data_IF_896348676787
#
_entry.id   IF_896348676787
#
_cell.length_a   1.000
_cell.length_b   1.000
_cell.length_c   1.000
_cell.angle_alpha   90.00
_cell.angle_beta   90.00
_cell.angle_gamma   90.00
#
_symmetry.space_group_name_H-M   'P 1'
#
loop_
_entity.id
_entity.type
_entity.pdbx_description
1 polymer ?
#
# COMPACT_ATOMS: atom_id res chain seq x y z
N UNK A 1 -35.26 22.39 60.06
CA UNK A 1 -34.22 22.18 59.47
C UNK A 1 -33.18 20.98 59.69
N UNK A 2 -32.40 19.85 59.55
CA UNK A 2 -32.56 18.87 58.42
C UNK A 2 -32.06 17.44 58.60
N UNK A 3 -33.12 16.57 58.78
CA UNK A 3 -33.25 15.42 57.46
C UNK A 3 -31.34 15.36 57.06
N UNK A 4 -31.01 13.94 57.15
CA UNK A 4 -31.99 12.22 57.87
C UNK A 4 -30.67 11.56 57.50
N UNK A 5 -30.63 10.06 58.17
CA UNK A 5 -29.88 9.40 59.01
C UNK A 5 -30.36 8.29 57.68
N UNK A 6 -29.68 7.31 57.23
CA UNK A 6 -29.11 5.79 56.73
C UNK A 6 -30.76 5.27 56.31
N UNK A 7 -31.33 4.59 55.40
CA UNK A 7 -31.33 2.85 55.45
C UNK A 7 -31.65 2.53 53.88
N UNK A 8 -30.48 1.75 53.65
CA UNK A 8 -30.47 0.61 52.53
C UNK A 8 -31.52 0.36 51.87
N UNK A 9 -31.27 0.30 50.52
CA UNK A 9 -31.30 -1.35 49.67
C UNK A 9 -30.18 -1.55 48.43
N UNK A 10 -30.22 -2.63 48.61
CA UNK A 10 -28.96 -3.61 47.12
C UNK A 10 -29.40 -3.50 45.48
N UNK A 11 -28.33 -2.83 44.44
CA UNK A 11 -28.86 -3.29 43.51
C UNK A 11 -27.24 -3.28 42.37
N UNK A 12 -26.74 -3.86 41.90
CA UNK A 12 -25.63 -4.53 41.55
C UNK A 12 -24.98 -3.27 40.83
N UNK A 13 -23.52 -3.33 41.34
CA UNK A 13 -22.15 -3.08 40.46
C UNK A 13 -22.68 -2.80 39.02
N UNK A 14 -22.38 -1.29 38.49
CA UNK A 14 -22.07 -1.69 36.36
C UNK A 14 -21.08 -0.74 36.95
N UNK A 15 -19.83 -0.33 37.07
CA UNK A 15 -18.82 0.39 37.15
C UNK A 15 -18.90 -0.27 35.42
N UNK A 16 -19.30 1.03 34.71
CA UNK A 16 -18.86 1.16 33.10
C UNK A 16 -17.48 1.53 33.30
N UNK A 17 -16.44 0.72 33.15
CA UNK A 17 -15.06 0.93 33.32
C UNK A 17 -15.03 1.54 31.71
N UNK A 18 -14.83 3.23 32.25
CA UNK A 18 -14.23 3.42 30.76
C UNK A 18 -13.02 3.58 30.41
N UNK A 19 -12.75 2.39 29.25
CA UNK A 19 -11.44 1.85 29.05
C UNK A 19 -11.10 3.11 28.02
N UNK A 20 -9.57 3.76 28.33
CA UNK A 20 -9.56 4.55 27.86
C UNK A 20 -8.39 3.67 26.67
N UNK A 21 -7.72 5.00 25.90
CA UNK A 21 -7.27 4.66 24.20
C UNK A 21 -5.97 3.89 24.92
N UNK A 22 -5.41 4.11 26.30
CA UNK A 22 -4.30 3.18 27.09
C UNK A 22 -4.42 1.62 27.05
N UNK A 23 -5.59 0.93 27.16
CA UNK A 23 -5.96 -0.12 27.17
C UNK A 23 -6.11 -0.98 26.17
N UNK A 24 -6.12 -0.59 24.93
CA UNK A 24 -5.67 -1.07 23.91
C UNK A 24 -4.26 -1.73 23.63
N UNK A 25 -3.85 -2.99 23.88
CA UNK A 25 -2.62 -3.27 23.83
C UNK A 25 -2.45 -4.84 22.80
N UNK A 26 -1.75 -4.46 21.95
CA UNK A 26 -1.59 -5.87 21.00
C UNK A 26 -0.59 -6.19 21.68
N UNK A 27 -1.01 -8.25 21.74
CA UNK A 27 -0.20 -9.00 22.20
C UNK A 27 1.47 -8.71 21.27
N UNK A 28 2.49 -9.31 22.25
CA UNK A 28 3.76 -9.01 21.77
C UNK A 28 4.54 -9.41 20.23
N UNK A 29 3.39 -10.52 20.16
CA UNK A 29 3.52 -11.58 18.66
C UNK A 29 2.43 -11.90 18.19
N UNK A 30 2.56 -11.69 16.94
CA UNK A 30 0.85 -12.24 16.27
C UNK A 30 1.14 -12.63 14.78
N UNK A 31 0.10 -12.88 14.13
CA UNK A 31 -0.04 -13.04 12.97
C UNK A 31 -1.71 -12.30 12.49
N UNK A 32 -1.28 -12.06 11.45
CA UNK A 32 -2.90 -11.19 11.19
C UNK A 32 -2.66 -10.82 9.21
N UNK A 33 -4.05 -11.04 8.93
CA UNK A 33 -4.19 -11.01 7.40
C UNK A 33 -5.00 -10.07 7.37
N UNK A 34 -4.57 -8.79 6.15
CA UNK A 34 -5.29 -7.62 5.82
C UNK A 34 -5.62 -7.41 4.85
N UNK A 35 -6.60 -7.35 3.73
CA UNK A 35 -6.48 -6.47 2.39
C UNK A 35 -7.01 -5.02 2.82
N UNK A 36 -5.95 -3.97 1.96
CA UNK A 36 -6.19 -2.83 1.65
C UNK A 36 -6.36 -2.22 0.31
N UNK A 37 -7.16 -1.71 0.06
CA UNK A 37 -7.56 -0.52 -0.78
C UNK A 37 -7.73 0.77 -1.09
N UNK A 38 -6.99 1.02 -1.76
CA UNK A 38 -6.72 2.36 -2.34
C UNK A 38 -8.23 2.84 -2.51
N UNK A 39 -8.91 3.71 -2.14
CA UNK A 39 -10.15 4.17 -3.08
C UNK A 39 -10.31 5.41 -3.79
N UNK A 40 -8.83 5.69 -3.83
CA UNK A 40 -8.66 7.10 -4.93
C UNK A 40 -8.06 6.63 -6.41
N UNK A 41 -7.00 5.44 -6.28
CA UNK A 41 -6.83 5.06 -7.57
C UNK A 41 -7.14 3.47 -7.81
N UNK A 42 -8.21 2.47 -7.35
CA UNK A 42 -8.32 1.61 -6.90
C UNK A 42 -7.72 0.43 -6.96
N UNK A 43 -6.60 0.47 -6.87
CA UNK A 43 -5.05 -0.32 -6.15
C UNK A 43 -5.72 -0.96 -4.62
N UNK A 44 -5.47 -2.44 -5.05
CA UNK A 44 -5.61 -3.36 -3.71
C UNK A 44 -4.39 -4.07 -3.47
N UNK A 45 -4.25 -4.65 -2.51
CA UNK A 45 -2.90 -5.48 -1.89
C UNK A 45 -4.06 -6.12 -1.10
N UNK A 46 -3.41 -7.85 -0.68
CA UNK A 46 -3.69 -8.73 0.27
C UNK A 46 -2.10 -9.08 0.86
N UNK A 47 -2.01 -8.84 2.12
CA UNK A 47 -0.86 -9.03 2.94
C UNK A 47 -1.02 -10.05 4.26
N UNK A 48 -0.51 -11.13 4.19
CA UNK A 48 -0.10 -11.90 5.40
C UNK A 48 0.88 -11.53 6.34
N UNK A 49 0.52 -10.57 7.41
CA UNK A 49 1.83 -10.19 8.90
C UNK A 49 1.80 -10.95 9.47
N UNK A 50 3.09 -11.13 10.20
CA UNK A 50 3.44 -11.50 11.11
C UNK A 50 4.69 -10.39 11.59
N UNK A 51 4.20 -10.53 12.94
CA UNK A 51 5.12 -9.75 14.39
C UNK A 51 5.28 -10.32 15.56
N UNK A 52 6.69 -9.83 15.76
CA UNK A 52 7.48 -10.23 16.88
C UNK A 52 8.39 -9.22 17.45
N UNK A 53 8.04 -8.39 18.73
CA UNK A 53 8.72 -7.99 19.80
C UNK A 53 9.55 -8.43 20.27
N UNK A 54 9.53 -10.05 20.26
CA UNK A 54 10.80 -10.86 20.86
C UNK A 54 12.40 -10.87 19.94
N UNK A 55 11.68 -10.63 18.95
CA UNK A 55 12.56 -11.10 17.55
C UNK A 55 13.10 -9.78 17.00
N UNK A 56 12.08 -8.60 17.70
CA UNK A 56 12.57 -7.28 16.86
C UNK A 56 12.19 -7.65 15.59
N UNK A 57 11.19 -8.55 15.34
CA UNK A 57 11.32 -8.79 13.54
C UNK A 57 10.08 -8.52 13.54
N UNK A 58 9.48 -8.32 11.93
CA UNK A 58 8.19 -8.04 10.94
C UNK A 58 8.73 -8.56 9.56
N UNK A 59 7.37 -9.48 9.11
CA UNK A 59 7.46 -10.13 8.39
C UNK A 59 6.06 -9.36 7.25
N UNK A 60 6.16 -9.79 6.23
CA UNK A 60 4.87 -9.18 5.24
C UNK A 60 5.07 -10.34 4.06
N UNK A 61 4.45 -11.18 3.77
CA UNK A 61 3.70 -11.71 2.56
C UNK A 61 2.30 -11.52 1.92
N UNK A 62 3.09 -10.60 0.69
CA UNK A 62 2.38 -9.84 -0.05
C UNK A 62 1.88 -10.47 -1.15
N UNK A 63 0.83 -10.90 -1.53
CA UNK A 63 -0.16 -11.16 -2.29
C UNK A 63 0.22 -12.98 -2.29
N UNK A 64 0.26 -13.70 -0.85
CA UNK A 64 0.35 -15.04 -0.78
C UNK A 64 1.90 -15.59 -0.90
N UNK A 65 2.41 -14.17 -0.95
CA UNK A 65 4.21 -14.61 -0.58
C UNK A 65 4.89 -14.47 -1.64
N UNK A 66 4.38 -14.29 -2.94
CA UNK A 66 5.05 -14.02 -4.38
C UNK A 66 5.98 -12.44 -3.86
N UNK A 67 5.75 -11.73 -3.19
CA UNK A 67 6.83 -10.59 -2.23
C UNK A 67 6.35 -10.77 -0.80
N UNK A 68 7.80 -11.11 -0.44
CA UNK A 68 8.05 -11.77 1.18
C UNK A 68 8.92 -10.21 1.27
N UNK A 69 8.29 -9.95 2.36
CA UNK A 69 9.12 -8.53 3.07
C UNK A 69 9.95 -8.91 4.63
N UNK A 70 11.26 -9.20 4.84
CA UNK A 70 11.49 -9.26 6.32
C UNK A 70 12.30 -8.63 6.87
N UNK A 71 12.13 -7.47 7.48
CA UNK A 71 12.45 -6.87 8.82
C UNK A 71 12.82 -7.84 9.91
N UNK A 72 14.50 -7.17 10.13
CA UNK A 72 14.83 -7.98 11.64
C UNK A 72 15.70 -6.27 12.42
N UNK A 73 15.43 -6.31 13.60
CA UNK A 73 16.62 -5.16 13.81
C UNK A 73 17.52 -5.80 14.51
N UNK A 74 19.27 -5.44 14.62
CA UNK A 74 19.63 -6.16 15.22
C UNK A 74 20.34 -5.23 16.48
N UNK A 75 21.30 -6.05 17.07
CA UNK A 75 21.86 -5.64 18.50
C UNK A 75 21.85 -3.65 18.90
N UNK A 76 22.46 -3.52 17.62
CA UNK A 76 22.72 -2.16 17.22
C UNK A 76 22.05 -1.45 16.73
N UNK A 77 20.70 -1.58 16.42
CA UNK A 77 18.99 -1.20 16.50
C UNK A 77 19.28 -1.13 14.78
N UNK A 78 19.84 -1.30 14.00
CA UNK A 78 20.44 -1.04 13.08
C UNK A 78 19.33 -2.52 12.17
N UNK A 79 17.89 -1.83 11.42
CA UNK A 79 17.01 -2.32 10.73
C UNK A 79 17.74 -3.08 9.33
N UNK A 80 17.11 -4.24 8.83
CA UNK A 80 17.78 -5.51 7.93
C UNK A 80 16.75 -5.35 7.57
N UNK A 81 16.53 -5.50 5.82
CA UNK A 81 15.52 -5.90 5.24
C UNK A 81 16.20 -6.97 4.43
N UNK A 82 15.41 -8.43 4.23
CA UNK A 82 15.06 -9.20 3.21
C UNK A 82 14.05 -9.46 2.50
N UNK A 83 13.99 -8.67 1.19
CA UNK A 83 13.02 -8.84 0.11
C UNK A 83 13.55 -10.12 -1.25
N UNK A 84 12.23 -10.68 -0.42
CA UNK A 84 12.28 -11.49 -1.79
C UNK A 84 11.09 -11.75 -2.95
N UNK A 85 11.53 -11.50 -4.08
CA UNK A 85 10.24 -11.40 -5.28
C UNK A 85 10.67 -11.89 -6.27
N UNK A 86 9.52 -12.47 -7.01
CA UNK A 86 9.76 -13.40 -8.16
C UNK A 86 10.19 -12.66 -9.58
N UNK A 87 11.01 -12.94 -10.39
CA UNK A 87 11.58 -11.83 -11.96
C UNK A 87 10.94 -12.86 -12.44
N UNK A 88 10.48 -12.59 -14.01
CA UNK A 88 10.37 -13.38 -15.17
C UNK A 88 11.40 -12.18 -16.29
N UNK A 89 12.08 -13.06 -17.22
CA UNK A 89 12.75 -12.42 -18.25
C UNK A 89 12.52 -13.69 -19.27
N UNK A 90 13.56 -13.13 -20.28
CA UNK A 90 12.89 -13.92 -21.68
C UNK A 90 13.94 -15.36 -21.69
N UNK A 91 14.40 -15.68 -20.70
CA UNK A 91 15.18 -17.38 -20.39
C UNK A 91 14.60 -17.82 -19.50
N UNK A 92 13.85 -17.25 -18.15
CA UNK A 92 13.81 -18.23 -17.09
C UNK A 92 12.33 -17.20 -16.68
N UNK A 93 11.28 -17.97 -16.22
CA UNK A 93 10.06 -18.04 -15.61
C UNK A 93 9.76 -17.65 -14.40
N UNK A 94 9.10 -16.93 -13.15
CA UNK A 94 9.18 -17.29 -11.96
C UNK A 94 10.39 -17.45 -10.76
N UNK A 95 11.48 -16.91 -11.23
CA UNK A 95 12.57 -17.15 -10.64
C UNK A 95 12.50 -15.97 -8.95
N UNK A 96 12.75 -16.88 -8.34
CA UNK A 96 12.89 -15.89 -7.34
C UNK A 96 14.50 -15.02 -6.62
N UNK A 97 14.06 -14.17 -6.30
CA UNK A 97 15.15 -13.22 -6.20
C UNK A 97 15.44 -12.84 -5.02
N UNK A 98 16.57 -12.44 -4.03
CA UNK A 98 16.27 -11.97 -2.88
C UNK A 98 17.08 -10.28 -2.83
N UNK A 99 16.95 -9.60 -2.45
CA UNK A 99 17.41 -8.21 -1.76
C UNK A 99 17.68 -7.81 -0.77
N UNK A 100 18.78 -7.49 -0.07
CA UNK A 100 19.58 -7.38 0.98
C UNK A 100 19.89 -5.53 1.62
N UNK A 101 19.17 -4.92 2.25
CA UNK A 101 19.15 -3.54 2.32
C UNK A 101 19.42 -3.48 4.26
N UNK A 102 20.23 -2.79 4.82
CA UNK A 102 20.92 -2.40 5.95
C UNK A 102 19.95 -1.23 5.99
N UNK A 103 18.96 -1.22 6.30
CA UNK A 103 17.14 -0.28 6.16
C UNK A 103 18.17 0.85 7.58
N UNK A 104 18.01 2.20 6.93
CA UNK A 104 18.22 3.69 7.36
C UNK A 104 17.33 3.82 8.33
N UNK A 105 16.12 3.01 8.58
CA UNK A 105 15.00 3.11 9.45
C UNK A 105 15.00 2.76 10.82
N UNK A 106 15.02 3.71 11.63
CA UNK A 106 15.25 3.52 13.25
C UNK A 106 13.87 2.91 13.90
N UNK A 107 12.91 2.37 13.75
CA UNK A 107 12.02 1.41 14.32
C UNK A 107 11.23 0.69 13.63
N UNK A 108 11.08 -0.40 14.04
CA UNK A 108 9.91 -1.62 13.97
C UNK A 108 8.62 -1.29 14.02
N UNK A 109 8.55 -0.13 15.03
CA UNK A 109 7.41 -0.05 15.85
C UNK A 109 6.09 0.54 14.94
N UNK A 110 6.27 1.07 13.70
CA UNK A 110 5.32 1.18 12.66
C UNK A 110 4.58 0.56 11.79
N UNK A 111 5.29 -0.85 11.88
CA UNK A 111 4.70 -1.94 10.85
C UNK A 111 3.87 -2.83 11.23
N UNK A 112 3.35 -2.34 12.99
CA UNK A 112 2.53 -3.19 13.57
C UNK A 112 1.34 -2.81 12.73
N UNK A 113 0.18 -3.09 13.63
CA UNK A 113 -1.00 -3.13 14.13
C UNK A 113 -1.00 -1.37 14.39
N UNK A 114 -1.98 -1.03 13.90
CA UNK A 114 -1.77 0.74 14.23
C UNK A 114 -1.96 1.02 15.74
N UNK A 115 -1.01 1.21 16.90
CA UNK A 115 -1.03 1.96 17.83
C UNK A 115 -2.14 2.68 18.29
N UNK A 116 -3.06 2.31 19.18
CA UNK A 116 -4.40 3.30 19.22
C UNK A 116 -3.98 4.79 20.45
N UNK A 117 -2.82 4.76 20.66
CA UNK A 117 -2.24 5.94 21.62
C UNK A 117 -2.53 7.34 20.77
N UNK A 118 -3.19 7.95 21.63
CA UNK A 118 -3.78 9.60 20.86
C UNK A 118 -5.00 9.53 20.11
N UNK A 119 -5.58 7.87 20.09
CA UNK A 119 -6.88 7.69 19.78
C UNK A 119 -8.27 8.60 20.47
N UNK A 120 -9.16 8.92 19.92
CA UNK A 120 -10.35 8.89 20.51
C UNK A 120 -11.20 7.65 20.91
N UNK A 121 -12.03 7.40 21.73
CA UNK A 121 -12.78 6.78 21.33
C UNK A 121 -13.88 7.40 21.24
N UNK A 122 -14.65 6.62 20.37
CA UNK A 122 -16.67 7.02 20.08
C UNK A 122 -17.39 6.04 20.26
N UNK A 123 -18.20 6.21 19.27
CA UNK A 123 -19.53 5.28 19.61
C UNK A 123 -18.66 3.10 19.55
N UNK A 124 -20.10 2.83 19.74
CA UNK A 124 -19.83 1.02 19.39
C UNK A 124 -20.73 0.84 18.50
N UNK A 125 -20.39 0.56 17.76
CA UNK A 125 -21.36 -0.11 16.39
C UNK A 125 -21.46 -2.04 16.35
N UNK A 126 -22.29 -2.26 16.02
CA UNK A 126 -22.61 -3.70 15.22
C UNK A 126 -22.33 -4.03 14.35
N UNK A 127 -21.32 -4.95 13.56
CA UNK A 127 -21.32 -5.68 12.28
C UNK A 127 -21.37 -6.79 12.62
N UNK A 128 -22.05 -7.27 11.56
CA UNK A 128 -22.36 -8.71 11.71
C UNK A 128 -22.67 -9.60 12.80
N UNK A 129 -23.64 -8.90 13.90
CA UNK A 129 -23.64 -9.59 15.25
C UNK A 129 -22.55 -9.09 16.28
N UNK A 130 -21.19 -8.71 15.70
CA UNK A 130 -20.13 -8.25 16.58
C UNK A 130 -19.65 -7.04 17.30
N UNK A 131 -19.72 -6.54 18.33
CA UNK A 131 -19.62 -5.70 18.70
C UNK A 131 -18.30 -5.01 18.54
N UNK A 132 -18.14 -3.68 17.99
CA UNK A 132 -16.85 -3.03 17.52
C UNK A 132 -16.94 -1.94 18.20
N UNK A 133 -15.90 -1.29 19.01
CA UNK A 133 -15.71 0.07 19.61
C UNK A 133 -14.65 0.66 18.16
N UNK A 134 -15.68 2.24 18.24
CA UNK A 134 -15.08 2.86 17.02
C UNK A 134 -13.60 3.69 17.35
N UNK A 135 -12.83 4.10 17.20
CA UNK A 135 -11.49 4.87 17.94
C UNK A 135 -10.84 5.99 16.13
N UNK A 136 -11.22 6.65 16.65
CA UNK A 136 -10.47 7.87 15.76
C UNK A 136 -9.53 8.73 16.06
N UNK A 137 -8.56 9.09 15.02
CA UNK A 137 -7.54 10.24 15.46
C UNK A 137 -7.70 11.18 13.92
N UNK A 138 -7.22 12.33 14.30
CA UNK A 138 -7.22 13.32 13.73
C UNK A 138 -6.54 14.37 14.00
N UNK A 139 -5.27 14.54 12.76
CA UNK A 139 -4.13 15.43 13.33
C UNK A 139 -3.92 16.15 11.95
N UNK A 140 -3.49 17.62 12.16
CA UNK A 140 -3.47 18.71 10.76
C UNK A 140 -1.76 18.79 11.24
N UNK A 141 -0.96 18.92 9.74
CA UNK A 141 0.52 19.11 9.99
C UNK A 141 0.52 20.25 8.56
N UNK A 142 0.61 21.45 8.42
CA UNK A 142 0.58 22.41 7.66
C UNK A 142 -0.42 22.41 7.29
N UNK A 143 -0.48 22.25 5.40
CA UNK A 143 -1.39 22.10 4.82
C UNK A 143 -2.19 20.72 4.50
N UNK A 144 -1.98 19.88 5.35
CA UNK A 144 -2.09 18.39 5.24
C UNK A 144 -3.15 17.97 6.70
N UNK A 145 -4.34 17.59 6.26
CA UNK A 145 -5.29 16.88 7.55
C UNK A 145 -4.79 15.49 6.81
N UNK A 146 -4.98 14.79 8.70
CA UNK A 146 -4.68 13.22 8.55
C UNK A 146 -6.16 12.63 9.44
N UNK A 147 -6.83 11.76 8.78
CA UNK A 147 -8.37 11.34 9.89
C UNK A 147 -7.97 9.78 9.83
N UNK A 148 -8.05 8.98 10.68
CA UNK A 148 -7.88 8.04 10.97
C UNK A 148 -8.84 7.29 11.89
N UNK A 149 -9.49 5.98 11.66
CA UNK A 149 -10.42 5.58 12.28
C UNK A 149 -10.14 4.12 12.29
N UNK A 150 -10.02 3.48 13.36
CA UNK A 150 -10.38 2.16 13.80
C UNK A 150 -11.30 1.42 14.37
N UNK A 151 -11.77 0.59 13.81
CA UNK A 151 -12.66 -0.72 14.77
C UNK A 151 -12.18 -1.76 14.68
N UNK A 152 -12.40 -1.99 16.48
CA UNK A 152 -11.85 -3.13 17.34
C UNK A 152 -12.59 -3.53 17.70
N UNK A 153 -12.29 -5.07 17.64
CA UNK A 153 -13.37 -6.05 18.70
C UNK A 153 -12.79 -5.86 19.94
N UNK A 154 -13.45 -5.82 21.22
CA UNK A 154 -12.45 -5.88 22.55
C UNK A 154 -12.07 -6.67 22.70
N UNK A 155 -13.15 -8.13 22.59
CA UNK A 155 -12.80 -9.78 22.81
C UNK A 155 -13.41 -9.92 24.29
N UNK A 156 -12.89 -10.67 24.40
CA UNK A 156 -12.79 -10.98 26.16
C UNK A 156 -11.82 -10.88 26.86
N UNK A 157 -11.42 -10.93 28.03
CA UNK A 157 -10.54 -10.69 29.08
C UNK A 157 -8.95 -11.77 28.33
N UNK A 158 -9.79 -12.88 28.14
CA UNK A 158 -8.75 -14.10 27.52
C UNK A 158 -8.28 -14.03 26.06
N UNK A 159 -9.14 -13.51 25.26
CA UNK A 159 -8.62 -13.16 24.15
C UNK A 159 -8.50 -11.93 23.28
N UNK A 160 -7.98 -10.74 24.21
CA UNK A 160 -7.95 -9.60 23.77
C UNK A 160 -8.75 -9.06 23.15
N UNK A 161 -7.86 -7.65 22.51
CA UNK A 161 -8.28 -6.91 21.33
C UNK A 161 -8.11 -7.74 20.01
N UNK A 162 -9.01 -7.23 19.14
CA UNK A 162 -9.17 -8.27 17.71
C UNK A 162 -9.50 -6.76 17.06
N UNK A 163 -8.28 -6.50 15.89
CA UNK A 163 -8.26 -5.76 14.98
C UNK A 163 -9.50 -6.41 13.76
N UNK A 164 -10.70 -5.57 13.58
CA UNK A 164 -11.23 -5.64 12.45
C UNK A 164 -11.41 -4.68 10.83
N UNK A 165 -11.01 -3.31 11.20
CA UNK A 165 -11.54 -2.71 9.90
C UNK A 165 -10.47 -1.05 10.51
N UNK A 166 -9.43 -0.84 9.51
CA UNK A 166 -8.90 0.98 9.57
C UNK A 166 -9.69 1.19 8.31
N UNK A 167 -10.01 2.88 8.74
CA UNK A 167 -10.02 3.94 7.43
C UNK A 167 -8.79 4.97 8.02
N UNK A 168 -8.10 5.12 6.75
CA UNK A 168 -7.44 6.27 6.58
C UNK A 168 -7.78 7.21 5.87
N UNK A 169 -7.43 8.49 5.71
CA UNK A 169 -7.94 9.59 4.99
C UNK A 169 -7.02 10.75 4.90
N UNK A 170 -6.02 11.23 4.13
CA UNK A 170 -5.59 12.42 3.75
C UNK A 170 -5.95 13.43 2.87
N UNK A 171 -5.88 14.37 3.23
CA UNK A 171 -6.16 15.89 2.36
C UNK A 171 -5.10 16.69 2.83
N UNK A 172 -5.07 16.99 1.30
CA UNK A 172 -4.03 18.19 0.91
C UNK A 172 -4.56 19.37 0.64
N UNK A 173 -4.15 20.57 0.80
CA UNK A 173 -4.49 21.79 0.44
C UNK A 173 -4.33 22.93 0.93
N UNK A 174 -4.06 24.28 0.14
CA UNK A 174 -3.26 25.50 0.55
C UNK A 174 -3.65 26.03 1.84
N UNK A 175 -5.68 25.89 2.05
CA UNK A 175 -5.94 26.58 2.74
C UNK A 175 -6.93 25.31 3.42
N UNK A 176 -7.67 25.39 4.57
CA UNK A 176 -8.74 24.74 5.11
C UNK A 176 -9.96 24.51 4.46
N UNK A 177 -9.82 25.35 3.41
CA UNK A 177 -11.38 25.52 2.78
C UNK A 177 -10.94 24.75 1.58
N UNK A 178 -9.95 24.75 0.78
CA UNK A 178 -9.24 23.95 0.02
C UNK A 178 -8.87 22.46 -0.01
N UNK A 179 -8.46 21.75 0.95
CA UNK A 179 -8.38 20.35 1.28
C UNK A 179 -9.23 19.33 0.72
N UNK A 180 -8.68 18.73 -0.88
CA UNK A 180 -8.92 17.48 -1.51
C UNK A 180 -8.26 16.60 -0.66
N UNK A 181 -9.45 15.55 -1.15
CA UNK A 181 -8.52 14.21 -0.90
C UNK A 181 -7.66 13.46 -1.54
N UNK A 182 -6.44 13.23 -1.03
CA UNK A 182 -5.32 13.19 -1.86
C UNK A 182 -5.35 11.60 -1.61
N UNK A 183 -5.38 10.75 -0.56
CA UNK A 183 -5.30 9.25 -0.59
C UNK A 183 -6.85 9.18 0.96
N UNK A 184 -7.50 8.05 0.00
CA UNK A 184 -8.49 7.41 0.91
C UNK A 184 -8.07 5.82 0.86
N UNK A 185 -7.39 5.44 2.17
CA UNK A 185 -7.62 3.54 2.49
C UNK A 185 -8.50 2.89 3.35
N UNK A 186 -8.87 2.33 2.86
CA UNK A 186 -9.90 1.60 3.65
C UNK A 186 -9.18 0.06 4.23
N UNK A 187 -8.76 -0.57 4.93
CA UNK A 187 -8.25 -1.86 5.89
C UNK A 187 -8.94 -2.48 6.31
N UNK A 188 -9.30 -4.18 5.47
CA UNK A 188 -9.79 -5.12 6.42
C UNK A 188 -8.78 -6.21 7.03
N UNK A 189 -8.98 -6.17 7.97
CA UNK A 189 -7.97 -7.34 9.00
C UNK A 189 -8.91 -8.52 9.51
N UNK A 190 -8.54 -9.68 8.88
CA UNK A 190 -9.24 -11.19 9.00
C UNK A 190 -7.64 -12.13 9.38
N UNK A 191 -8.44 -13.47 9.69
CA UNK A 191 -7.06 -14.96 9.94
C UNK A 191 -6.47 -14.26 11.63
N UNK A 192 -7.23 -13.48 12.53
CA UNK A 192 -6.08 -12.75 13.21
C UNK A 192 -5.91 -13.48 14.68
N UNK A 193 -4.15 -14.19 14.92
CA UNK A 193 -3.46 -15.02 15.71
C UNK A 193 -3.30 -14.27 16.68
N UNK A 194 -3.71 -14.12 17.76
CA UNK A 194 -2.30 -13.07 19.30
C UNK A 194 -1.46 -13.70 19.70
N UNK A 195 -0.76 -14.55 18.51
CA UNK A 195 -0.02 -15.46 19.55
C UNK A 195 1.71 -15.49 18.64
N UNK A 196 2.56 -15.62 19.62
CA UNK A 196 3.60 -15.43 19.09
C UNK A 196 3.99 -16.45 17.48
N UNK A 197 4.62 -16.05 16.48
CA UNK A 197 4.59 -16.90 15.17
C UNK A 197 6.04 -17.90 15.45
N UNK A 198 5.40 -18.93 15.08
CA UNK A 198 6.54 -19.89 14.67
C UNK A 198 8.05 -19.97 14.49
N UNK A 199 9.28 -20.19 14.70
CA UNK A 199 10.31 -20.02 14.39
C UNK A 199 10.91 -20.14 12.71
N UNK A 200 10.18 -20.83 12.30
CA UNK A 200 10.29 -21.05 10.86
C UNK A 200 9.67 -19.48 9.84
N UNK A 201 8.96 -19.13 10.46
CA UNK A 201 7.96 -18.25 10.04
C UNK A 201 9.48 -16.79 9.50
N UNK A 202 10.53 -16.90 9.93
CA UNK A 202 11.69 -16.04 10.10
C UNK A 202 12.55 -16.62 9.42
N UNK A 203 12.52 -17.57 8.90
CA UNK A 203 13.44 -18.19 7.27
C UNK A 203 12.81 -17.63 6.10
N UNK A 204 13.97 -17.21 5.54
CA UNK A 204 13.74 -16.64 3.88
C UNK A 204 13.64 -18.04 3.02
N UNK A 205 12.62 -17.76 2.10
CA UNK A 205 13.18 -19.05 1.03
C UNK A 205 14.69 -19.81 0.68
N UNK A 206 14.23 -20.78 0.94
CA UNK A 206 15.85 -22.06 1.48
C UNK A 206 16.38 -21.75 -0.43
N UNK A 207 17.95 -21.93 -0.58
CA UNK A 207 18.78 -21.71 -1.54
C UNK A 207 18.73 -20.76 -2.09
N UNK A 208 18.65 -19.53 -1.52
CA UNK A 208 18.47 -18.25 -2.31
C UNK A 208 19.25 -17.13 -1.17
N UNK A 209 20.43 -16.95 -2.13
CA UNK A 209 20.83 -15.98 -1.61
C UNK A 209 20.41 -14.36 -1.81
N UNK A 210 20.83 -13.81 -0.73
CA UNK A 210 20.22 -12.06 -1.05
C UNK A 210 21.48 -11.23 -1.42
N UNK A 211 21.46 -10.53 -2.25
CA UNK A 211 22.23 -9.38 -2.74
C UNK A 211 22.55 -8.38 -2.29
N UNK A 212 22.92 -7.97 -1.68
CA UNK A 212 23.70 -6.31 -0.90
C UNK A 212 24.15 -6.08 -2.18
N UNK A 213 23.05 -5.45 -3.33
CA UNK A 213 23.38 -3.67 -3.50
C UNK A 213 23.47 -2.48 -3.57
N UNK A 214 24.38 -2.04 -2.52
CA UNK A 214 24.63 -0.50 -2.08
C UNK A 214 24.08 0.69 -3.30
N UNK A 215 24.07 0.03 -4.71
CA UNK A 215 24.01 0.59 -5.90
C UNK A 215 22.77 0.78 -6.07
N UNK A 216 22.12 0.32 -5.87
CA UNK A 216 20.37 0.56 -6.64
C UNK A 216 19.47 1.86 -6.56
N UNK A 217 20.07 2.37 -5.38
CA UNK A 217 19.30 4.06 -6.00
C UNK A 217 19.02 4.98 -6.77
N UNK A 218 19.87 3.98 -8.05
CA UNK A 218 19.51 4.79 -9.20
C UNK A 218 18.57 3.80 -9.47
N UNK A 219 17.87 2.96 -8.98
CA UNK A 219 16.35 2.77 -9.56
C UNK A 219 15.40 1.84 -8.50
N UNK A 220 15.83 2.19 -7.42
CA UNK A 220 14.69 1.57 -6.17
C UNK A 220 13.70 2.65 -5.95
N UNK A 221 12.30 2.43 -6.38
CA UNK A 221 11.35 3.46 -5.50
C UNK A 221 10.71 2.92 -3.73
N UNK A 222 10.48 4.33 -3.03
CA UNK A 222 10.69 4.27 -1.59
C UNK A 222 8.68 4.03 -1.96
N UNK A 223 8.07 2.77 -1.42
CA UNK A 223 6.75 2.79 -1.90
C UNK A 223 6.52 3.10 -0.35
N UNK A 224 4.99 3.06 0.11
CA UNK A 224 4.74 2.80 1.94
C UNK A 224 3.80 1.59 2.01
N UNK A 225 3.86 0.96 2.56
CA UNK A 225 3.17 -0.14 3.06
C UNK A 225 2.37 -0.12 4.57
N UNK A 226 1.25 0.83 4.66
CA UNK A 226 0.31 1.03 5.43
C UNK A 226 1.67 2.36 6.02
N UNK A 227 1.93 2.38 7.51
CA UNK A 227 2.71 3.41 8.16
C UNK A 227 4.52 3.17 7.68
N UNK A 228 4.97 1.83 6.71
CA UNK A 228 6.20 1.91 6.73
C UNK A 228 6.45 1.97 5.50
N UNK A 229 7.76 2.59 5.12
CA UNK A 229 8.41 3.02 3.70
C UNK A 229 9.20 2.16 4.00
N UNK A 230 8.80 0.95 2.77
CA UNK A 230 9.72 -0.16 2.41
C UNK A 230 10.61 0.44 0.87
N UNK A 231 11.86 0.36 0.60
CA UNK A 231 12.47 0.27 -0.64
C UNK A 231 12.01 -0.78 -1.65
N UNK A 232 11.32 -0.62 -2.37
CA UNK A 232 10.86 -1.32 -3.79
C UNK A 232 11.94 -1.07 -4.80
N UNK A 233 12.35 -2.21 -5.27
CA UNK A 233 13.31 -1.88 -6.42
C UNK A 233 12.04 -1.72 -7.80
N UNK A 234 12.93 -0.53 -8.52
CA UNK A 234 11.84 -0.83 -10.13
C UNK A 234 11.73 -1.75 -10.72
N UNK A 235 12.63 -2.71 -10.68
CA UNK A 235 12.19 -4.00 -11.43
C UNK A 235 10.96 -4.96 -10.25
N UNK A 236 10.90 -4.75 -9.20
CA UNK A 236 10.19 -5.64 -8.33
C UNK A 236 8.70 -4.88 -8.52
N UNK A 237 8.03 -5.16 -9.60
CA UNK A 237 6.73 -4.41 -9.75
C UNK A 237 5.88 -5.49 -8.29
N UNK A 238 5.98 -3.87 -7.12
CA UNK A 238 4.90 -4.51 -6.18
C UNK A 238 3.33 -4.21 -6.72
N UNK A 239 3.53 -3.44 -8.21
CA UNK A 239 2.52 -3.46 -9.02
C UNK A 239 2.20 -4.09 -9.77
N UNK A 240 2.99 -5.35 -9.78
CA UNK A 240 2.68 -6.66 -10.67
C UNK A 240 1.52 -7.61 -9.49
N UNK A 241 0.12 -7.63 -9.78
CA UNK A 241 -0.68 -8.16 -9.83
C UNK A 241 -0.25 -9.23 -10.00
N UNK A 242 -0.65 -10.48 -8.65
CA UNK A 242 -0.64 -12.00 -9.34
C UNK A 242 -1.02 -12.91 -8.71
N UNK A 243 -1.56 -13.85 -8.86
CA UNK A 243 -2.11 -14.79 -10.26
C UNK A 243 -3.34 -15.26 -10.23
N UNK A 244 -4.47 -14.95 -10.86
CA UNK A 244 -4.79 -15.29 -11.54
C UNK A 244 -4.89 -15.24 -13.42
N UNK A 245 -4.48 -15.99 -13.27
CA UNK A 245 -4.53 -15.77 -15.39
C UNK A 245 -4.77 -14.72 -16.38
N UNK A 246 -4.71 -13.18 -16.07
CA UNK A 246 -4.47 -12.33 -16.43
C UNK A 246 -2.97 -11.89 -16.86
N UNK A 247 -2.25 -12.86 -17.81
CA UNK A 247 -1.63 -12.00 -18.44
C UNK A 247 -2.29 -11.09 -19.02
N UNK A 248 -1.65 -9.62 -18.54
CA UNK A 248 -1.21 -7.93 -18.79
C UNK A 248 -0.98 -8.60 -20.34
N UNK A 249 -2.25 -8.90 -21.02
CA UNK A 249 -2.31 -8.67 -22.53
C UNK A 249 -2.73 -7.60 -22.78
N UNK A 250 -1.37 -6.83 -22.61
CA UNK A 250 -0.95 -5.39 -23.55
C UNK A 250 -1.73 -6.17 -24.73
N UNK A 251 -2.90 -5.06 -25.27
CA UNK A 251 -4.22 -5.23 -26.22
C UNK A 251 -3.51 -6.78 -27.00
N UNK A 252 -3.71 -8.13 -26.33
CA UNK A 252 -3.82 -9.45 -27.05
C UNK A 252 -4.97 -9.72 -27.78
N UNK A 253 -4.61 -9.04 -29.21
CA UNK A 253 -6.01 -9.51 -30.10
C UNK A 253 -6.17 -10.65 -30.11
N UNK A 254 -7.10 -11.36 -29.38
CA UNK A 254 -7.23 -12.76 -30.09
C UNK A 254 -7.20 -12.79 -31.44
N UNK A 255 -6.18 -12.96 -32.32
CA UNK A 255 -6.80 -13.08 -33.64
C UNK A 255 -7.14 -14.03 -34.09
N UNK A 256 -8.46 -14.45 -34.60
CA UNK A 256 -8.95 -15.34 -35.22
C UNK A 256 -7.91 -15.69 -36.50
N UNK A 257 -8.00 -16.83 -36.95
CA UNK A 257 -7.40 -16.82 -38.52
C UNK A 257 -8.29 -16.05 -39.41
N UNK A 258 -7.58 -14.67 -39.65
CA UNK A 258 -8.51 -13.57 -40.48
C UNK A 258 -8.35 -12.34 -39.73
N UNK A 259 -7.07 -11.39 -39.87
CA UNK A 259 -6.96 -10.93 -39.47
C UNK A 259 -7.91 -9.28 -39.28
N UNK A 260 -8.58 -9.28 -38.55
CA UNK A 260 -9.57 -8.09 -37.55
C UNK A 260 -9.19 -6.86 -37.37
N UNK A 261 -7.31 -6.73 -37.70
CA UNK A 261 -6.80 -5.32 -37.98
C UNK A 261 -6.92 -4.97 -39.15
N UNK A 262 -8.13 -3.55 -39.28
CA UNK A 262 -7.88 -3.14 -40.67
C UNK A 262 -6.52 -2.63 -40.96
N UNK A 263 -5.55 -3.57 -42.29
CA UNK A 263 -4.92 -3.04 -42.91
C UNK A 263 -4.57 -1.55 -42.97
N UNK A 264 -3.31 -1.63 -42.79
CA UNK A 264 -2.65 -0.27 -42.71
C UNK A 264 -3.04 0.14 -44.44
N UNK A 265 -3.39 1.75 -43.94
CA UNK A 265 -4.63 1.98 -45.54
C UNK A 265 -3.46 2.67 -46.02
N UNK A 266 -2.53 2.63 -45.88
CA UNK A 266 -1.23 2.57 -47.20
C UNK A 266 -0.09 1.55 -47.89
N UNK A 267 0.12 1.72 -49.06
CA UNK A 267 1.25 0.59 -49.18
C UNK A 267 2.25 0.92 -49.12
N UNK A 268 3.50 0.10 -49.16
CA UNK A 268 5.04 0.43 -48.94
C UNK A 268 4.91 1.27 -49.71
N UNK A 269 4.83 1.49 -50.97
CA UNK A 269 5.18 2.54 -51.85
C UNK A 269 4.72 4.07 -51.65
N UNK A 270 3.49 3.78 -51.01
CA UNK A 270 2.64 4.97 -51.11
C UNK A 270 3.43 5.91 -49.48
N UNK A 271 3.76 4.77 -48.59
CA UNK A 271 4.78 5.08 -47.41
C UNK A 271 6.04 5.73 -47.96
N UNK A 272 7.23 4.91 -48.75
CA UNK A 272 8.29 5.66 -49.47
C UNK A 272 7.57 7.10 -49.94
N UNK A 273 6.55 7.45 -50.67
CA UNK A 273 6.70 8.42 -51.62
C UNK A 273 6.68 9.65 -50.43
N UNK A 274 5.33 9.47 -49.40
CA UNK A 274 5.28 10.24 -48.39
C UNK A 274 6.02 10.89 -47.61
N UNK A 275 7.30 9.35 -46.97
CA UNK A 275 8.46 9.53 -46.31
C UNK A 275 9.62 11.04 -47.37
N UNK A 276 9.43 10.70 -48.26
CA UNK A 276 10.30 11.24 -49.54
C UNK A 276 10.35 12.95 -49.24
N UNK A 277 9.27 13.46 -48.60
CA UNK A 277 8.69 14.65 -49.09
C UNK A 277 8.88 15.06 -47.27
N UNK A 278 8.95 14.27 -46.39
CA UNK A 278 8.40 14.38 -44.36
C UNK A 278 10.08 15.27 -44.27
N UNK A 279 9.69 16.20 -43.33
CA UNK A 279 11.33 16.61 -42.77
C UNK A 279 12.47 15.91 -42.20
N UNK A 280 13.57 15.49 -42.08
CA UNK A 280 14.69 15.20 -41.60
C UNK A 280 13.95 14.82 -39.86
N UNK A 281 13.51 16.28 -39.40
CA UNK A 281 13.03 15.62 -37.94
C UNK A 281 11.77 17.00 -38.05
N UNK A 282 10.85 16.13 -37.15
CA UNK A 282 9.78 17.01 -36.75
C UNK A 282 9.09 17.34 -35.04
N UNK A 283 8.88 18.07 -34.52
CA UNK A 283 8.93 18.26 -33.04
C UNK A 283 7.36 19.09 -32.96
N UNK A 284 6.35 17.99 -32.38
CA UNK A 284 4.61 18.66 -32.05
C UNK A 284 5.03 19.62 -31.15
N UNK A 285 6.00 19.48 -30.23
CA UNK A 285 6.02 20.69 -29.34
C UNK A 285 5.97 22.28 -29.90
N UNK A 286 6.89 22.30 -30.62
CA UNK A 286 7.33 23.42 -31.53
C UNK A 286 5.87 23.92 -32.25
N UNK A 287 4.91 23.22 -32.18
CA UNK A 287 3.57 23.62 -33.10
C UNK A 287 2.46 23.81 -32.31
N UNK A 288 2.93 23.63 -30.94
CA UNK A 288 1.77 23.67 -29.49
C UNK A 288 0.74 22.21 -29.26
N UNK A 289 1.14 21.68 -30.17
CA UNK A 289 0.28 19.94 -29.73
C UNK A 289 0.84 19.53 -28.95
N UNK A 290 1.73 19.30 -28.17
CA UNK A 290 2.34 18.59 -26.95
C UNK A 290 2.63 19.78 -26.34
N UNK A 291 2.51 19.79 -24.95
CA UNK A 291 2.98 20.38 -23.79
C UNK A 291 4.76 20.20 -23.85
N UNK A 292 5.24 21.12 -23.04
CA UNK A 292 6.67 20.81 -22.54
C UNK A 292 6.73 19.81 -21.84
N UNK A 293 8.27 19.21 -21.82
CA UNK A 293 8.26 17.72 -21.12
C UNK A 293 8.35 18.04 -19.24
N UNK A 294 7.43 17.81 -18.67
CA UNK A 294 6.96 18.02 -17.22
C UNK A 294 8.02 16.41 -16.37
N UNK A 295 8.79 17.22 -15.39
CA UNK A 295 9.14 16.83 -14.72
C UNK A 295 8.52 16.42 -13.26
N UNK A 296 8.06 15.18 -13.07
CA UNK A 296 7.73 14.82 -11.49
C UNK A 296 8.27 14.44 -10.21
N UNK A 297 9.51 14.73 -10.34
CA UNK A 297 11.04 14.84 -9.71
C UNK A 297 10.85 13.20 -9.26
N UNK A 298 10.51 12.83 -7.68
CA UNK A 298 10.70 11.44 -7.32
C UNK A 298 9.45 10.92 -6.96
N UNK A 299 8.39 10.85 -7.74
CA UNK A 299 6.96 10.38 -7.74
C UNK A 299 6.99 9.44 -8.73
N UNK A 300 7.72 9.14 -9.46
CA UNK A 300 8.54 7.73 -10.47
C UNK A 300 7.15 7.26 -11.31
N UNK A 301 5.81 7.87 -11.63
CA UNK A 301 5.27 7.66 -12.41
C UNK A 301 5.05 8.31 -13.60
N UNK A 302 6.29 8.33 -14.12
CA UNK A 302 6.49 9.22 -15.49
C UNK A 302 6.38 8.70 -16.69
N UNK A 303 5.64 7.48 -16.65
CA UNK A 303 5.29 6.84 -17.68
C UNK A 303 3.42 7.54 -17.96
N UNK A 304 2.90 8.47 -17.08
CA UNK A 304 1.69 8.76 -17.26
C UNK A 304 1.99 10.07 -18.18
N UNK A 305 3.26 11.28 -18.47
CA UNK A 305 3.45 12.11 -19.16
C UNK A 305 3.27 11.21 -20.85
N UNK A 306 3.84 10.00 -21.31
CA UNK A 306 3.62 9.61 -22.43
C UNK A 306 1.92 9.16 -22.81
N UNK A 307 1.37 8.94 -22.01
CA UNK A 307 -0.39 8.75 -22.01
C UNK A 307 -0.63 10.77 -22.25
N UNK A 308 -0.42 11.80 -21.77
CA UNK A 308 -1.17 12.96 -22.00
C UNK A 308 -0.55 12.94 -22.98
N UNK A 309 0.71 13.50 -23.13
CA UNK A 309 1.27 13.98 -24.14
C UNK A 309 0.43 13.06 -25.74
N UNK A 310 0.10 11.79 -25.74
CA UNK A 310 -0.37 11.19 -26.64
C UNK A 310 -1.72 11.43 -27.14
N UNK A 311 -2.51 12.05 -25.75
CA UNK A 311 -4.03 12.64 -25.40
C UNK A 311 -3.70 14.47 -26.21
N UNK A 312 -2.63 14.92 -25.50
CA UNK A 312 -2.44 16.16 -26.36
C UNK A 312 -2.61 16.37 -27.62
N UNK A 313 -1.61 15.77 -28.38
CA UNK A 313 -1.29 15.46 -29.94
C UNK A 313 -2.77 15.17 -30.13
N UNK A 314 -3.36 14.68 -30.09
CA UNK A 314 -4.19 13.36 -30.83
C UNK A 314 -5.62 14.84 -30.73
N UNK A 315 -5.68 15.45 -29.55
CA UNK A 315 -6.48 16.67 -29.23
C UNK A 315 -6.26 17.75 -30.09
N UNK A 316 -4.82 18.33 -30.39
CA UNK A 316 -4.88 19.28 -30.71
C UNK A 316 -4.74 18.60 -32.52
N UNK A 317 -4.68 17.60 -33.01
CA UNK A 317 -4.90 17.48 -34.53
C UNK A 317 -6.32 17.38 -34.99
N UNK A 318 -7.35 17.23 -33.65
CA UNK A 318 -8.50 16.87 -34.03
C UNK A 318 -9.36 18.56 -34.46
N UNK A 319 -8.69 19.39 -33.01
CA UNK A 319 -9.41 20.53 -32.98
C UNK A 319 -8.56 21.95 -33.50
N UNK A 320 -7.50 21.59 -33.76
CA UNK A 320 -5.99 23.20 -33.99
C UNK A 320 -6.18 23.87 -33.12
N UNK A 321 -6.44 23.36 -31.67
CA UNK A 321 -6.30 23.75 -30.55
C UNK A 321 -6.19 22.86 -28.94
#
# INVERSE_FOLDING_TARGET
MDKLLCLFFCASVGHLLQIDATDVQWPSGYSVEWSMRDESSGFSMNVKQYTSKSKNAFRWDVFGGENTFIIKQNDQNVSELYYYFLTTNETSTNVMYCFFEPSIFDTIDNSGLPDPKGFSRSETVTVNGAQLQKWTFTSSFGESKREYTLWINMGTETEGPIPVKAHYQEYVGGTQEELFSATRLTVDYYNYIPKEPEESVWDGPKNIECLADYGAYNGTMMGFMGNAIVPVALRSSITSVSPVEKKGKGLKINRPSGSSALPFPYTDEEVQAMAANLPKSFDWRKHGAVTEVKNQMHCGSCWIFGVVGSLEGAYFIKTGT
#
